data_IF_828958151627
#
_entry.id   IF_828958151627
#
_cell.length_a   1.000
_cell.length_b   1.000
_cell.length_c   1.000
_cell.angle_alpha   90.00
_cell.angle_beta   90.00
_cell.angle_gamma   90.00
#
_symmetry.space_group_name_H-M   'P 1'
#
loop_
_entity.id
_entity.type
_entity.pdbx_description
1 polymer ?
#
# COMPACT_ATOMS: atom_id res chain seq x y z
N UNK A 1 6.10 13.69 -9.05
CA UNK A 1 5.67 12.99 -7.44
C UNK A 1 5.93 14.42 -6.85
N UNK A 2 4.65 14.45 -5.59
CA UNK A 2 4.66 15.68 -4.50
C UNK A 2 5.20 14.54 -3.53
N UNK A 3 6.48 15.24 -3.12
CA UNK A 3 7.34 15.22 -1.74
C UNK A 3 7.21 15.18 -0.66
N UNK A 4 5.74 15.88 -0.41
CA UNK A 4 5.56 16.75 0.53
C UNK A 4 4.95 15.56 1.85
N UNK A 5 4.84 14.65 1.95
CA UNK A 5 5.26 13.53 2.95
C UNK A 5 6.26 13.12 3.61
N UNK A 6 7.89 13.64 2.69
CA UNK A 6 8.84 13.48 3.23
C UNK A 6 9.27 14.33 4.46
N UNK A 7 8.61 15.93 4.44
CA UNK A 7 8.65 16.50 5.22
C UNK A 7 8.00 16.22 6.54
N UNK A 8 6.90 15.29 6.99
CA UNK A 8 6.68 14.39 7.48
C UNK A 8 7.31 13.16 8.23
N UNK A 9 8.12 12.71 7.79
CA UNK A 9 8.42 11.33 7.63
C UNK A 9 9.59 11.34 9.19
N UNK A 10 8.79 10.06 9.67
CA UNK A 10 9.25 9.74 11.00
C UNK A 10 10.27 8.18 10.89
N UNK A 11 11.38 8.45 11.31
CA UNK A 11 12.07 7.32 11.01
C UNK A 11 12.43 6.11 11.88
N UNK A 12 10.85 5.77 12.46
CA UNK A 12 10.81 4.99 13.59
C UNK A 12 9.62 4.10 13.18
N UNK A 13 9.31 3.25 14.06
CA UNK A 13 8.17 1.80 14.22
C UNK A 13 6.94 2.35 15.47
N UNK A 14 6.97 3.83 15.68
CA UNK A 14 6.29 4.34 16.94
C UNK A 14 4.55 4.48 16.36
N UNK A 15 4.28 3.89 15.18
CA UNK A 15 3.05 4.10 14.56
C UNK A 15 1.98 3.57 15.56
N UNK A 16 0.80 4.01 15.78
CA UNK A 16 -0.44 3.17 16.62
C UNK A 16 -1.26 2.01 15.40
N UNK A 17 -0.96 0.63 15.59
CA UNK A 17 -1.01 -0.55 14.99
C UNK A 17 -2.38 -0.63 14.92
N UNK A 18 -3.24 0.19 15.31
CA UNK A 18 -4.83 -0.44 15.44
C UNK A 18 -5.57 1.01 14.88
N UNK A 19 -4.56 2.10 14.16
CA UNK A 19 -4.93 2.87 12.78
C UNK A 19 -5.19 2.46 11.48
N UNK A 20 -5.53 3.05 10.70
CA UNK A 20 -6.14 2.57 9.63
C UNK A 20 -4.27 2.85 8.66
N UNK A 21 -3.61 2.01 8.55
CA UNK A 21 -2.65 2.23 7.70
C UNK A 21 -2.41 1.63 6.17
N UNK A 22 -1.84 2.25 5.43
CA UNK A 22 -1.83 1.94 4.20
C UNK A 22 0.06 2.04 4.18
N UNK A 23 0.37 1.00 3.46
CA UNK A 23 1.84 0.49 3.73
C UNK A 23 2.53 0.06 1.58
N UNK A 24 3.53 0.64 1.95
CA UNK A 24 3.97 0.63 0.85
C UNK A 24 5.35 -0.02 0.54
N UNK A 25 5.53 -1.26 -0.16
CA UNK A 25 6.45 -1.55 -0.01
C UNK A 25 7.71 -1.87 -1.30
N UNK A 26 8.55 -2.04 -0.80
CA UNK A 26 9.70 -1.84 -1.60
C UNK A 26 9.69 -0.12 -2.68
N UNK A 27 9.19 0.94 -1.46
CA UNK A 27 9.68 2.15 -2.01
C UNK A 27 10.50 2.62 -2.86
N UNK A 28 11.85 1.83 -3.17
CA UNK A 28 13.40 2.22 -3.82
C UNK A 28 13.09 1.65 -5.06
N UNK A 29 11.60 0.82 -5.30
CA UNK A 29 11.76 0.08 -6.89
C UNK A 29 10.38 0.83 -7.54
N UNK A 30 10.11 0.89 -9.09
CA UNK A 30 8.91 1.56 -9.28
C UNK A 30 8.08 0.33 -9.63
N UNK A 31 6.87 0.98 -9.18
CA UNK A 31 5.41 0.18 -8.98
C UNK A 31 5.76 -0.43 -7.21
N UNK A 32 6.06 0.23 -6.30
CA UNK A 32 6.03 -0.60 -4.96
C UNK A 32 4.39 -0.88 -5.01
N UNK A 33 4.57 -2.27 -4.01
CA UNK A 33 3.62 -3.07 -3.60
C UNK A 33 2.54 -1.93 -2.45
N UNK A 34 1.49 -2.08 -2.59
CA UNK A 34 0.77 -1.24 -1.68
C UNK A 34 -0.25 -2.74 -0.82
N UNK A 35 -0.18 -2.38 0.82
CA UNK A 35 -1.76 -3.43 1.67
C UNK A 35 -2.21 -2.09 2.48
N UNK A 36 -2.78 -2.58 3.22
CA UNK A 36 -4.04 -1.74 4.03
C UNK A 36 -4.42 -2.76 5.47
N UNK A 37 -4.26 -1.62 6.74
CA UNK A 37 -3.97 -2.47 7.86
C UNK A 37 -5.26 -1.59 8.45
N UNK A 38 -5.79 -2.29 9.36
CA UNK A 38 -6.76 -1.61 10.30
C UNK A 38 -7.26 -2.51 11.86
N UNK A 39 -7.22 -1.99 13.24
CA UNK A 39 -7.47 -2.79 14.03
C UNK A 39 -6.72 -4.38 14.30
N UNK A 40 -5.02 -3.80 13.96
CA UNK A 40 -4.10 -4.32 13.82
C UNK A 40 -4.06 -5.84 12.79
N UNK A 41 -5.11 -5.47 11.81
CA UNK A 41 -4.80 -6.54 10.88
C UNK A 41 -4.51 -6.33 9.51
N UNK A 42 -3.71 -6.56 8.64
CA UNK A 42 -3.50 -6.48 6.94
C UNK A 42 -4.19 -7.06 6.44
N UNK A 43 -4.07 -6.73 4.95
CA UNK A 43 -4.68 -7.01 4.01
C UNK A 43 -4.28 -6.66 2.57
N UNK A 44 -3.80 -7.57 1.94
CA UNK A 44 -3.17 -6.91 0.73
C UNK A 44 -3.70 -8.34 -0.67
N UNK A 45 -3.80 -7.39 -1.88
CA UNK A 45 -3.91 -8.83 -2.84
C UNK A 45 -2.41 -8.57 -3.91
N UNK A 46 -2.13 -9.99 -4.50
CA UNK A 46 -1.15 -10.29 -5.32
C UNK A 46 -1.24 -10.72 -5.82
N UNK A 47 -0.44 -11.08 -7.18
CA UNK A 47 -1.06 -12.19 -8.27
C UNK A 47 -0.89 -13.21 -8.08
N UNK A 48 -0.25 -13.96 -7.15
CA UNK A 48 -0.71 -15.37 -6.67
C UNK A 48 -1.59 -16.00 -5.24
N UNK A 49 -2.04 -14.73 -4.91
CA UNK A 49 -2.88 -14.42 -3.63
C UNK A 49 -3.22 -13.37 -2.85
N UNK A 50 -3.56 -13.50 -1.70
CA UNK A 50 -3.70 -12.19 -0.94
C UNK A 50 -3.69 -12.59 0.95
N UNK A 51 -3.39 -11.55 1.34
CA UNK A 51 -3.82 -11.65 2.48
C UNK A 51 -4.55 -11.13 3.88
N UNK A 52 -5.47 -11.78 4.23
CA UNK A 52 -6.35 -11.46 5.08
C UNK A 52 -6.33 -11.84 6.51
N UNK A 53 -6.57 -10.72 6.94
CA UNK A 53 -6.32 -10.89 8.90
C UNK A 53 -5.02 -11.51 8.85
N UNK A 54 -4.05 -10.71 8.45
CA UNK A 54 -2.63 -10.81 8.74
C UNK A 54 -2.19 -10.09 9.88
N UNK A 55 -1.51 -10.85 11.02
CA UNK A 55 -1.24 -10.30 11.65
C UNK A 55 -0.20 -8.87 12.13
N UNK A 56 0.03 -7.76 12.32
CA UNK A 56 0.68 -6.33 12.22
C UNK A 56 2.10 -6.87 12.47
N UNK A 57 2.19 -7.60 13.83
CA UNK A 57 3.39 -7.73 14.61
C UNK A 57 4.14 -9.04 13.34
N UNK A 58 3.32 -9.93 12.99
CA UNK A 58 4.35 -11.03 12.11
C UNK A 58 4.89 -10.17 10.75
N UNK A 59 3.90 -9.13 10.40
CA UNK A 59 4.50 -8.46 9.00
C UNK A 59 5.29 -7.21 9.46
N UNK A 60 5.73 -6.62 10.50
CA UNK A 60 6.46 -5.99 10.91
C UNK A 60 8.27 -6.93 11.25
N UNK A 61 8.26 -8.30 11.61
CA UNK A 61 9.21 -9.11 11.52
C UNK A 61 9.44 -9.74 10.70
N UNK A 62 8.90 -9.71 9.43
CA UNK A 62 9.11 -10.20 8.12
C UNK A 62 9.99 -8.61 7.42
N UNK A 63 9.29 -7.66 7.37
CA UNK A 63 9.96 -6.60 7.26
C UNK A 63 11.12 -6.39 7.74
N UNK A 64 11.30 -6.58 8.94
CA UNK A 64 12.86 -5.65 9.36
C UNK A 64 13.54 -6.92 9.43
N UNK A 65 13.13 -8.32 9.06
CA UNK A 65 14.37 -9.07 8.76
C UNK A 65 14.75 -9.51 7.05
N UNK A 66 13.91 -9.20 6.35
CA UNK A 66 13.88 -8.99 4.68
C UNK A 66 14.83 -7.55 5.05
N UNK A 67 15.16 -7.00 5.44
CA UNK A 67 15.43 -5.22 5.55
C UNK A 67 14.15 -4.62 4.13
N UNK A 68 13.17 -5.16 4.46
CA UNK A 68 12.03 -4.26 3.13
C UNK A 68 12.21 -3.06 3.39
N UNK A 69 11.92 -1.96 2.49
CA UNK A 69 12.34 -0.33 2.30
C UNK A 69 10.75 -0.30 2.37
N UNK A 70 10.32 0.30 2.99
CA UNK A 70 8.86 0.68 3.70
C UNK A 70 8.13 1.87 4.03
N UNK A 71 7.58 2.35 3.94
CA UNK A 71 6.73 4.21 3.59
C UNK A 71 5.67 3.55 4.44
N UNK A 72 4.66 3.51 5.21
CA UNK A 72 3.35 3.84 5.99
C UNK A 72 2.80 4.98 6.46
N UNK A 73 1.57 5.24 5.55
CA UNK A 73 0.87 6.60 5.93
C UNK A 73 -0.43 6.10 6.70
N UNK A 74 -0.34 6.80 8.28
CA UNK A 74 -1.40 6.62 8.81
C UNK A 74 -2.59 7.47 8.48
N UNK A 75 -3.51 7.06 8.09
CA UNK A 75 -4.93 8.09 7.67
C UNK A 75 -5.95 7.99 8.70
N UNK A 76 -6.64 9.32 8.28
CA UNK A 76 -8.49 9.22 9.11
C UNK A 76 -8.82 8.18 8.92
N UNK A 77 -9.60 7.42 9.70
CA UNK A 77 -10.45 6.02 9.72
C UNK A 77 -11.69 6.54 8.73
N UNK A 78 -12.39 7.50 8.90
CA UNK A 78 -13.45 7.58 8.18
C UNK A 78 -13.02 7.75 6.07
N UNK A 79 -11.93 7.68 5.85
CA UNK A 79 -11.39 7.24 4.55
C UNK A 79 -11.99 5.71 4.05
N UNK A 80 -12.17 4.95 5.21
CA UNK A 80 -12.75 3.47 4.64
C UNK A 80 -14.07 3.93 4.89
N UNK A 81 -14.66 3.38 3.59
CA UNK A 81 -16.01 3.19 3.54
C UNK A 81 -16.80 1.86 3.65
N UNK A 82 -15.93 0.86 3.31
CA UNK A 82 -16.56 -0.71 3.11
C UNK A 82 -15.12 -1.64 4.32
N UNK A 83 -15.57 -2.61 4.78
CA UNK A 83 -14.48 -2.92 5.52
C UNK A 83 -13.88 -4.16 4.89
N UNK A 84 -12.87 -3.98 5.43
CA UNK A 84 -11.40 -4.59 4.65
C UNK A 84 -11.65 -5.86 4.69
N UNK A 85 -12.72 -6.80 5.23
CA UNK A 85 -12.83 -8.24 5.70
C UNK A 85 -13.48 -8.25 4.37
N UNK A 86 -14.70 -7.45 4.06
CA UNK A 86 -15.42 -7.79 3.34
C UNK A 86 -14.90 -7.61 1.52
N UNK A 87 -14.40 -6.60 1.76
CA UNK A 87 -12.97 -6.26 -0.18
C UNK A 87 -12.41 -7.11 -0.19
N UNK A 88 -11.80 -7.82 0.76
CA UNK A 88 -10.67 -8.93 0.78
C UNK A 88 -11.35 -10.33 0.54
N UNK A 89 -12.08 -10.62 1.18
CA UNK A 89 -12.86 -11.98 1.53
C UNK A 89 -13.57 -12.25 0.70
N UNK A 90 -14.52 -11.50 0.09
CA UNK A 90 -15.91 -11.93 -0.93
C UNK A 90 -15.47 -11.71 -2.70
N UNK A 91 -14.29 -11.28 -2.82
CA UNK A 91 -14.31 -11.02 -4.18
C UNK A 91 -12.71 -10.86 -5.07
N UNK A 92 -11.91 -11.11 -3.72
CA UNK A 92 -10.78 -10.82 -4.59
C UNK A 92 -9.58 -11.93 -4.39
N UNK A 93 -9.74 -13.12 -4.72
CA UNK A 93 -8.36 -14.41 -4.45
C UNK A 93 -7.38 -13.88 -4.80
N UNK A 94 -7.14 -13.08 -6.01
CA UNK A 94 -5.91 -12.21 -6.58
C UNK A 94 -6.19 -11.26 -7.27
N UNK A 95 -4.56 -10.75 -7.50
CA UNK A 95 -5.22 -9.26 -9.21
C UNK A 95 -5.53 -9.85 -10.25
N UNK A 96 -6.46 -9.55 -10.66
CA UNK A 96 -7.29 -10.19 -12.08
C UNK A 96 -6.61 -9.21 -12.88
N UNK A 97 -6.78 -9.33 -14.68
CA UNK A 97 -6.23 -8.67 -15.74
C UNK A 97 -6.73 -7.27 -15.33
N UNK A 98 -5.99 -6.15 -15.50
CA UNK A 98 -7.26 -4.98 -15.54
C UNK A 98 -6.96 -4.28 -14.05
N UNK A 99 -6.70 -5.27 -12.93
CA UNK A 99 -6.77 -4.64 -11.20
C UNK A 99 -4.99 -4.77 -11.48
N UNK A 100 -4.80 -3.61 -9.76
CA UNK A 100 -3.80 -3.40 -9.26
C UNK A 100 -3.70 -4.12 -7.77
N UNK A 101 -2.98 -4.47 -6.81
CA UNK A 101 -2.86 -4.07 -5.80
C UNK A 101 -3.52 -2.94 -5.04
N UNK A 102 -3.70 -1.87 -5.72
CA UNK A 102 -4.69 -0.63 -5.38
C UNK A 102 -6.08 -0.85 -5.30
N UNK A 103 -6.37 -2.06 -6.33
CA UNK A 103 -8.13 -2.09 -6.90
C UNK A 103 -9.03 -2.11 -5.73
N UNK A 104 -8.55 -3.32 -4.53
CA UNK A 104 -9.77 -3.39 -3.76
C UNK A 104 -9.16 -2.26 -2.23
N UNK A 105 -8.14 -1.80 -2.57
CA UNK A 105 -7.63 -0.52 -1.71
C UNK A 105 -8.98 0.43 -1.38
N UNK A 106 -8.55 1.20 -3.09
CA UNK A 106 -9.59 2.62 -3.63
C UNK A 106 -10.89 1.80 -3.63
N UNK A 107 -11.32 0.58 -3.66
CA UNK A 107 -12.97 0.44 -3.52
C UNK A 107 -13.09 0.39 -2.17
N UNK A 108 -12.16 0.13 -0.93
CA UNK A 108 -12.62 -0.10 0.00
C UNK A 108 -12.83 1.36 0.71
N UNK A 109 -12.41 2.73 0.37
CA UNK A 109 -11.78 3.33 0.23
C UNK A 109 -13.59 4.89 -0.43
N UNK A 110 -14.11 3.56 -1.49
CA UNK A 110 -15.58 4.35 -1.78
C UNK A 110 -14.75 4.95 -3.35
N UNK A 111 -14.01 4.51 -3.93
CA UNK A 111 -13.44 5.24 -5.12
C UNK A 111 -13.26 4.40 -6.17
N UNK A 112 -13.60 4.83 -7.38
CA UNK A 112 -14.11 3.90 -8.28
C UNK A 112 -13.09 4.22 -9.93
N UNK A 113 -12.00 4.95 -9.84
CA UNK A 113 -11.23 5.37 -10.73
C UNK A 113 -10.31 4.51 -11.64
N UNK A 114 -10.49 4.30 -12.87
CA UNK A 114 -9.86 3.19 -13.35
C UNK A 114 -8.41 4.02 -13.75
N UNK A 115 -7.22 2.58 -13.75
CA UNK A 115 -5.50 3.29 -14.02
C UNK A 115 -5.42 3.80 -12.98
N UNK A 116 -5.73 3.99 -11.97
CA UNK A 116 -4.97 4.43 -10.73
C UNK A 116 -3.80 3.88 -10.26
N UNK A 117 -2.37 4.64 -9.73
CA UNK A 117 -1.75 4.39 -9.08
C UNK A 117 -1.64 4.87 -7.89
N UNK A 118 -0.46 4.69 -7.24
CA UNK A 118 0.02 4.83 -5.81
C UNK A 118 -0.23 6.71 -5.55
N UNK A 119 0.74 7.21 -6.44
CA UNK A 119 0.75 8.80 -6.60
C UNK A 119 -0.68 9.87 -6.68
N UNK A 120 -1.26 9.23 -7.43
CA UNK A 120 -2.56 9.42 -7.24
C UNK A 120 -3.66 9.53 -6.00
N UNK A 121 -3.12 8.35 -5.60
CA UNK A 121 -4.10 7.71 -4.03
C UNK A 121 -3.10 8.99 -2.59
N UNK A 122 -1.79 8.90 -3.04
CA UNK A 122 -0.90 9.86 -1.95
C UNK A 122 -1.57 11.16 -1.99
N UNK A 123 -1.55 11.21 -3.50
CA UNK A 123 -1.92 13.31 -3.56
C UNK A 123 -3.42 13.35 -3.04
N UNK A 124 -4.36 12.49 -3.51
CA UNK A 124 -5.90 12.84 -3.19
C UNK A 124 -5.69 12.69 -1.53
N UNK A 125 -5.45 11.56 -1.16
CA UNK A 125 -5.56 11.80 0.40
C UNK A 125 -4.83 12.98 0.76
N UNK A 126 -4.09 13.47 0.84
CA UNK A 126 -3.34 14.75 0.85
C UNK A 126 -4.12 16.08 0.77
N UNK A 127 -4.62 15.97 -0.60
CA UNK A 127 -5.44 17.09 -0.71
C UNK A 127 -6.78 17.40 0.52
N UNK A 128 -7.04 16.28 0.53
CA UNK A 128 -8.01 15.86 1.07
C UNK A 128 -7.80 15.88 3.12
N UNK A 129 -6.49 16.29 3.07
CA UNK A 129 -5.79 16.07 4.56
C UNK A 129 -5.87 15.09 5.26
N UNK A 130 -6.25 13.77 4.74
CA UNK A 130 -6.52 12.24 5.61
C UNK A 130 -5.40 11.72 5.68
N UNK A 131 -4.22 12.39 5.31
CA UNK A 131 -2.94 11.59 5.82
C UNK A 131 -2.44 12.20 7.50
N UNK A 132 -2.63 11.58 8.16
CA UNK A 132 -2.05 11.88 9.64
C UNK A 132 -0.37 12.34 10.11
N UNK A 133 0.03 11.15 9.60
CA UNK A 133 1.42 10.61 9.98
C UNK A 133 1.97 9.96 8.94
N UNK A 134 3.46 10.30 8.90
CA UNK A 134 3.98 9.52 7.46
C UNK A 134 5.36 8.95 8.09
N UNK A 135 5.69 7.25 7.96
CA UNK A 135 6.67 6.44 8.66
C UNK A 135 7.69 5.81 7.70
N UNK A 136 8.78 6.20 7.81
CA UNK A 136 9.65 5.33 7.44
C UNK A 136 10.16 3.96 8.07
N UNK A 137 10.21 2.72 7.60
CA UNK A 137 10.95 1.37 7.91
C UNK A 137 12.68 0.99 6.55
N UNK A 138 13.29 0.86 7.27
CA UNK A 138 14.61 0.41 6.21
C UNK A 138 14.43 1.30 5.10
N UNK A 139 14.65 2.26 4.95
CA UNK A 139 14.25 3.04 4.01
C UNK A 139 15.95 3.44 3.34
N UNK A 140 16.16 3.44 2.16
CA UNK A 140 18.06 3.48 1.70
C UNK A 140 18.22 5.21 2.28
N UNK A 141 19.68 4.96 2.44
CA UNK A 141 19.95 6.38 2.68
C UNK A 141 20.33 7.55 1.46
N UNK A 142 19.52 8.29 1.67
CA UNK A 142 19.09 9.56 0.49
C UNK A 142 18.23 9.24 0.27
N UNK A 143 16.86 8.41 0.77
CA UNK A 143 15.86 8.47 -0.51
C UNK A 143 15.25 9.47 -0.40
N UNK A 144 14.83 10.11 -1.29
CA UNK A 144 13.83 11.11 -1.78
C UNK A 144 12.46 10.96 -2.08
N UNK A 145 12.30 9.76 -2.91
CA UNK A 145 10.95 9.50 -3.79
C UNK A 145 10.52 8.02 -3.65
N UNK A 146 9.54 7.69 -4.31
CA UNK A 146 9.42 6.64 -4.79
C UNK A 146 9.13 6.79 -6.11
N UNK A 147 10.03 6.06 -7.28
CA UNK A 147 10.54 6.40 -8.64
C UNK A 147 9.48 6.28 -9.02
N UNK A 148 9.25 7.04 -10.39
CA UNK A 148 7.98 7.54 -11.08
C UNK A 148 7.81 6.41 -11.89
N UNK A 149 6.81 6.32 -12.20
CA UNK A 149 5.94 5.00 -12.87
C UNK A 149 4.69 4.95 -13.47
N UNK A 150 3.86 4.62 -14.33
CA UNK A 150 2.38 5.01 -14.83
C UNK A 150 1.82 3.51 -14.31
N UNK A 151 0.84 3.93 -15.23
CA UNK A 151 -0.61 2.44 -15.08
C UNK A 151 -0.13 1.60 -16.06
N UNK A 152 0.81 2.00 -16.81
CA UNK A 152 1.14 0.90 -18.34
C UNK A 152 2.33 -0.10 -17.78
N UNK A 153 2.91 0.44 -16.96
CA UNK A 153 4.09 -0.07 -16.53
C UNK A 153 3.43 -0.91 -15.02
N UNK A 154 2.65 -0.51 -14.46
CA UNK A 154 1.92 -1.30 -13.52
C UNK A 154 1.68 -3.02 -14.10
N UNK A 155 0.61 -2.42 -15.43
CA UNK A 155 0.48 -3.58 -16.21
C UNK A 155 1.16 -4.41 -16.52
N UNK A 156 2.32 -3.97 -17.56
CA UNK A 156 2.81 -5.06 -17.74
C UNK A 156 3.75 -5.55 -17.09
N UNK A 157 4.47 -5.35 -15.72
CA UNK A 157 5.08 -5.84 -14.53
C UNK A 157 4.24 -6.86 -13.82
N UNK A 158 2.80 -6.95 -13.72
CA UNK A 158 1.84 -7.89 -13.35
C UNK A 158 1.94 -8.74 -14.41
N UNK A 159 1.79 -8.64 -15.77
CA UNK A 159 1.45 -9.84 -16.35
C UNK A 159 2.47 -10.48 -17.01
N UNK A 160 4.22 -10.15 -16.66
CA UNK A 160 5.01 -10.72 -16.37
C UNK A 160 5.20 -11.92 -15.12
N UNK A 161 4.59 -10.94 -14.23
CA UNK A 161 4.30 -11.93 -12.85
C UNK A 161 3.55 -13.41 -13.04
N UNK A 162 2.59 -12.86 -13.48
CA UNK A 162 1.59 -13.92 -13.87
C UNK A 162 2.27 -15.03 -14.70
N UNK A 163 3.25 -14.84 -15.85
CA UNK A 163 4.55 -16.12 -16.56
C UNK A 163 4.90 -16.51 -15.84
N UNK A 164 5.85 -15.93 -14.70
CA UNK A 164 6.85 -16.12 -14.19
C UNK A 164 6.36 -16.97 -12.90
N UNK A 165 4.79 -16.77 -12.29
CA UNK A 165 4.52 -17.38 -11.40
C UNK A 165 3.78 -18.82 -11.05
N UNK A 166 4.20 -19.63 -12.28
CA UNK A 166 3.59 -20.99 -12.49
C UNK A 166 4.04 -21.73 -11.84
#
# INVERSE_FOLDING_TARGET
MSNFYLNQLKLNSDFNKSALLLWVFHVDKKAPHAGISFNEKYFSSKVNGKDVDFPIDSLISIINSKKIAVLIFELEAKVLKISLNSMFSEGYTRILQGDSCLTPIIKAMGRTDQNYILDDLINELSEEQNIINVFGLNLPEGFQSIPSYDFEFVQKRLAELRVNGK
#
